data_IF_372810029991
#
_entry.id   IF_372810029991
#
_cell.length_a   1.000
_cell.length_b   1.000
_cell.length_c   1.000
_cell.angle_alpha   90.00
_cell.angle_beta   90.00
_cell.angle_gamma   90.00
#
_symmetry.space_group_name_H-M   'P 1'
#
loop_
_entity.id
_entity.type
_entity.pdbx_description
1 polymer ?
#
# COMPACT_ATOMS: atom_id res chain seq x y z
N UNK A 1 5.32 17.43 4.97
CA UNK A 1 5.92 17.55 4.00
C UNK A 1 5.52 18.00 3.06
N UNK A 2 4.35 16.96 2.72
CA UNK A 2 3.56 16.93 1.30
C UNK A 2 2.40 18.00 1.25
N UNK A 3 1.68 18.25 2.69
CA UNK A 3 0.45 18.96 2.68
C UNK A 3 1.37 20.16 2.51
N UNK A 4 2.55 20.79 3.42
CA UNK A 4 3.33 21.86 3.28
C UNK A 4 3.60 22.25 1.75
N UNK A 5 4.63 21.46 0.87
CA UNK A 5 4.53 21.88 -0.37
C UNK A 5 3.17 22.07 -1.45
N UNK A 6 2.28 21.28 -1.22
CA UNK A 6 0.85 21.65 -1.68
C UNK A 6 0.52 23.24 -1.27
N UNK A 7 0.62 23.20 -0.42
CA UNK A 7 0.19 24.74 -0.23
C UNK A 7 0.85 25.69 -0.12
N UNK A 8 2.25 25.54 -0.67
CA UNK A 8 3.27 26.45 -1.33
C UNK A 8 2.52 26.87 -2.63
N UNK A 9 2.32 25.77 -3.43
CA UNK A 9 1.80 25.43 -4.75
C UNK A 9 0.45 26.06 -4.81
N UNK A 10 -0.70 26.64 -3.79
CA UNK A 10 -1.54 26.87 -3.84
C UNK A 10 -2.59 25.34 -3.97
N UNK A 11 -2.11 24.27 -3.77
CA UNK A 11 -3.05 22.49 -4.02
C UNK A 11 -3.57 22.45 -3.23
N UNK A 12 -4.92 22.21 -3.28
CA UNK A 12 -5.67 21.35 -1.97
C UNK A 12 -5.42 19.73 -2.44
N UNK A 13 -4.62 19.04 -1.08
CA UNK A 13 -4.99 17.66 -1.60
C UNK A 13 -5.69 17.55 -0.51
N UNK A 14 -7.10 16.20 -1.03
CA UNK A 14 -7.55 15.68 0.54
C UNK A 14 -6.69 14.46 0.69
N UNK A 15 -6.04 14.70 1.98
CA UNK A 15 -5.35 13.62 2.46
C UNK A 15 -6.28 12.78 3.67
N UNK A 16 -6.07 11.82 3.67
CA UNK A 16 -6.75 10.99 4.70
C UNK A 16 -5.36 9.95 5.40
N UNK A 17 -5.28 10.52 6.95
CA UNK A 17 -4.02 9.51 7.28
C UNK A 17 -5.28 8.49 8.27
N UNK A 18 -4.07 7.21 7.66
CA UNK A 18 -4.46 5.72 7.55
C UNK A 18 -3.82 5.02 8.74
N UNK A 19 -4.13 5.07 9.94
CA UNK A 19 -3.09 4.76 11.27
C UNK A 19 -3.42 3.29 11.41
N UNK A 20 -2.56 2.44 11.39
CA UNK A 20 -2.47 1.37 10.80
C UNK A 20 -2.09 0.62 12.76
N UNK A 21 -3.18 -0.09 12.90
CA UNK A 21 -2.84 -0.63 14.37
C UNK A 21 -2.22 -2.11 14.31
N UNK A 22 -2.29 -2.71 13.40
CA UNK A 22 -1.67 -4.44 13.50
C UNK A 22 -0.37 -4.27 13.05
N UNK A 23 0.72 -5.20 13.33
CA UNK A 23 1.97 -4.96 13.14
C UNK A 23 2.41 -5.35 11.46
N UNK A 24 2.81 -4.37 10.68
CA UNK A 24 3.61 -4.42 9.17
C UNK A 24 3.49 -5.95 8.55
N UNK A 25 4.11 -6.71 9.63
CA UNK A 25 4.70 -7.97 9.08
C UNK A 25 3.24 -8.80 8.78
N UNK A 26 2.62 -8.80 10.18
CA UNK A 26 1.03 -9.35 9.61
C UNK A 26 0.36 -8.76 8.66
N UNK A 27 0.45 -7.30 8.66
CA UNK A 27 -0.36 -6.87 7.51
C UNK A 27 0.13 -7.37 5.95
N UNK A 28 1.50 -7.01 5.78
CA UNK A 28 2.03 -7.55 4.35
C UNK A 28 1.77 -8.75 4.10
N UNK A 29 1.94 -9.48 5.12
CA UNK A 29 2.21 -11.14 4.90
C UNK A 29 0.32 -11.82 4.46
N UNK A 30 -0.68 -10.49 4.86
CA UNK A 30 -1.71 -10.68 4.10
C UNK A 30 -1.96 -11.04 2.45
N UNK A 31 -1.22 -10.47 1.97
CA UNK A 31 -0.71 -9.94 0.32
C UNK A 31 -0.48 -12.18 0.18
N UNK A 32 -0.02 -12.74 0.58
CA UNK A 32 0.66 -14.35 0.08
C UNK A 32 -1.07 -14.76 -0.55
N UNK A 33 -1.63 -15.12 0.55
CA UNK A 33 -2.80 -15.73 -0.45
C UNK A 33 -3.54 -15.42 -1.54
N UNK A 34 -3.82 -13.82 -1.95
CA UNK A 34 -3.90 -13.15 -2.68
C UNK A 34 -3.57 -13.47 -3.80
N UNK A 35 -2.09 -13.49 -3.65
CA UNK A 35 -1.23 -13.88 -4.32
C UNK A 35 -1.20 -15.58 -5.25
N UNK A 36 -0.97 -16.05 -4.16
CA UNK A 36 -1.21 -18.13 -4.42
C UNK A 36 -2.55 -18.10 -4.71
N UNK A 37 -3.92 -17.65 -4.67
CA UNK A 37 -4.78 -17.49 -5.47
C UNK A 37 -5.11 -17.06 -6.86
N UNK A 38 -4.68 -16.44 -6.93
CA UNK A 38 -4.22 -15.78 -8.24
C UNK A 38 -5.43 -14.39 -8.32
N UNK A 39 -5.98 -13.95 -7.01
CA UNK A 39 -6.61 -12.48 -7.02
C UNK A 39 -5.57 -11.05 -6.90
N UNK A 40 -4.54 -11.99 -7.07
CA UNK A 40 -3.32 -10.71 -6.95
C UNK A 40 -2.11 -11.20 -7.94
N UNK A 41 -2.36 -10.21 -9.16
CA UNK A 41 -1.55 -11.15 -10.16
C UNK A 41 -0.25 -9.84 -10.32
N UNK A 42 0.96 -10.48 -10.39
CA UNK A 42 1.99 -9.04 -10.02
C UNK A 42 2.70 -8.98 -11.81
N UNK A 43 3.37 -7.81 -12.14
CA UNK A 43 3.63 -8.04 -13.52
C UNK A 43 5.21 -8.04 -13.06
N UNK A 44 5.82 -9.39 -14.12
CA UNK A 44 7.11 -9.31 -14.07
C UNK A 44 8.19 -8.62 -14.01
N UNK A 45 8.08 -7.36 -14.63
CA UNK A 45 8.38 -5.87 -14.81
C UNK A 45 8.80 -5.07 -13.44
N UNK A 46 8.03 -5.58 -12.24
CA UNK A 46 8.20 -4.92 -11.09
C UNK A 46 9.33 -5.68 -10.34
N UNK A 47 10.52 -5.68 -10.74
CA UNK A 47 11.33 -6.49 -10.24
C UNK A 47 11.47 -6.22 -8.68
N UNK A 48 11.86 -5.09 -8.11
CA UNK A 48 11.98 -5.03 -6.98
C UNK A 48 10.48 -4.78 -6.73
N UNK A 49 9.26 -4.47 -6.10
CA UNK A 49 8.18 -5.00 -5.86
C UNK A 49 8.54 -6.74 -5.42
N UNK A 50 8.67 -7.55 -6.64
CA UNK A 50 8.77 -9.20 -6.56
C UNK A 50 9.89 -9.58 -5.39
N UNK A 51 11.23 -8.70 -5.77
CA UNK A 51 11.94 -8.87 -4.62
C UNK A 51 11.90 -9.14 -2.96
N UNK A 52 10.94 -7.52 -2.88
CA UNK A 52 10.40 -6.99 -1.65
C UNK A 52 9.68 -8.18 -0.79
N UNK A 53 9.17 -8.77 -2.06
CA UNK A 53 7.47 -9.75 -1.59
C UNK A 53 8.08 -10.97 -1.50
N UNK A 54 9.29 -11.45 -2.25
CA UNK A 54 9.99 -13.21 -2.51
C UNK A 54 10.96 -13.28 -0.72
N UNK A 55 11.43 -12.12 -0.44
CA UNK A 55 12.04 -11.70 0.53
C UNK A 55 11.83 -11.48 1.90
N UNK A 56 10.51 -11.05 1.96
CA UNK A 56 10.25 -10.38 3.22
C UNK A 56 9.47 -11.45 4.46
N UNK A 57 10.30 -11.02 5.12
CA UNK A 57 10.46 -9.28 6.00
C UNK A 57 11.70 -9.11 5.95
N UNK A 58 12.51 -10.24 5.51
CA UNK A 58 14.16 -10.30 5.19
C UNK A 58 14.83 -9.14 4.21
N UNK A 59 14.04 -8.91 3.51
CA UNK A 59 14.01 -7.73 2.15
C UNK A 59 14.70 -6.95 2.66
N UNK A 60 15.81 -5.85 1.74
CA UNK A 60 16.56 -4.72 1.96
C UNK A 60 15.18 -3.79 2.31
N UNK A 61 14.02 -3.68 1.87
CA UNK A 61 13.11 -2.64 1.79
C UNK A 61 11.71 -2.90 1.77
N UNK A 62 10.65 -2.68 2.19
CA UNK A 62 9.46 -3.20 1.86
C UNK A 62 8.30 -1.73 1.81
N UNK A 63 8.87 -0.72 1.41
CA UNK A 63 8.00 0.35 0.90
C UNK A 63 6.96 0.21 -0.40
N UNK A 64 7.77 -0.57 -0.86
CA UNK A 64 6.63 -1.26 -2.63
C UNK A 64 5.57 -2.53 -2.05
N UNK A 65 5.90 -3.33 -1.01
CA UNK A 65 5.20 -4.74 -0.43
C UNK A 65 3.94 -3.62 0.72
N UNK A 66 4.25 -2.80 1.40
CA UNK A 66 3.38 -1.62 2.16
C UNK A 66 2.35 -1.01 1.48
N UNK A 67 3.03 -0.48 0.58
CA UNK A 67 2.34 0.17 -0.53
C UNK A 67 0.98 -0.62 -1.00
N UNK A 68 1.24 -1.86 -1.44
CA UNK A 68 0.53 -2.54 -2.22
C UNK A 68 -0.86 -3.24 -1.24
N UNK A 69 -0.35 -4.10 0.45
CA UNK A 69 -0.70 -3.74 0.80
C UNK A 69 -2.19 -2.82 1.18
N UNK A 70 -1.45 -1.70 1.34
CA UNK A 70 -2.41 -0.66 1.49
C UNK A 70 -3.43 -0.39 0.34
N UNK A 71 -3.27 -0.49 -0.75
CA UNK A 71 -3.98 -0.37 -2.14
C UNK A 71 -4.93 -1.87 -2.09
N UNK A 72 -4.24 -2.52 -1.64
CA UNK A 72 -5.13 -4.72 -1.96
C UNK A 72 -6.27 -3.76 -0.32
N UNK A 73 -5.64 -2.92 0.79
CA UNK A 73 -6.75 -3.08 2.05
C UNK A 73 -7.93 -1.64 1.33
N UNK A 74 -7.95 -1.14 0.88
CA UNK A 74 -8.80 -0.04 0.62
C UNK A 74 -9.58 -0.49 -0.50
N UNK A 75 -9.03 -1.74 -1.67
CA UNK A 75 -9.91 -1.98 -2.65
C UNK A 75 -11.01 -3.02 -2.32
N UNK A 76 -10.06 -3.82 -1.14
CA UNK A 76 -11.47 -4.59 -0.36
C UNK A 76 -12.56 -4.30 0.02
N UNK A 77 -12.13 -3.14 1.08
CA UNK A 77 -12.83 -2.37 2.54
C UNK A 77 -13.42 -1.23 1.53
N UNK A 78 -13.79 -0.72 0.58
CA UNK A 78 -13.94 0.81 -0.33
C UNK A 78 -15.00 1.47 0.43
N UNK A 79 -15.46 1.28 1.92
CA UNK A 79 -16.45 2.42 2.50
C UNK A 79 -15.52 2.71 3.86
N UNK A 80 -14.12 1.80 3.91
CA UNK A 80 -13.31 2.68 5.08
C UNK A 80 -12.70 3.97 4.74
N UNK A 81 -12.40 4.45 3.43
CA UNK A 81 -11.36 5.34 3.24
C UNK A 81 -12.59 6.37 2.93
N UNK A 82 -12.65 7.56 3.78
CA UNK A 82 -13.77 8.38 3.17
C UNK A 82 -13.61 9.34 2.27
N UNK A 83 -12.27 9.02 1.82
CA UNK A 83 -11.86 10.05 0.57
C UNK A 83 -12.92 10.31 -0.26
N UNK A 84 -14.67 10.90 -0.01
CA UNK A 84 -15.26 11.56 -1.41
C UNK A 84 -14.02 12.38 -2.47
N UNK A 85 -13.90 11.64 -3.39
CA UNK A 85 -13.10 12.44 -4.55
C UNK A 85 -14.59 13.24 -4.90
N UNK A 86 -14.16 14.51 -4.39
CA UNK A 86 -15.20 15.87 -5.00
C UNK A 86 -14.82 16.44 -6.28
#
# INVERSE_FOLDING_TARGET
ELERRAAERGIYIPLEGIKNSTNKIVRISQLDPMIASGYLILNRKHKHLIEELTYFPKAGSDDSADSLEMACRIAREPGKVTAKIL
#
